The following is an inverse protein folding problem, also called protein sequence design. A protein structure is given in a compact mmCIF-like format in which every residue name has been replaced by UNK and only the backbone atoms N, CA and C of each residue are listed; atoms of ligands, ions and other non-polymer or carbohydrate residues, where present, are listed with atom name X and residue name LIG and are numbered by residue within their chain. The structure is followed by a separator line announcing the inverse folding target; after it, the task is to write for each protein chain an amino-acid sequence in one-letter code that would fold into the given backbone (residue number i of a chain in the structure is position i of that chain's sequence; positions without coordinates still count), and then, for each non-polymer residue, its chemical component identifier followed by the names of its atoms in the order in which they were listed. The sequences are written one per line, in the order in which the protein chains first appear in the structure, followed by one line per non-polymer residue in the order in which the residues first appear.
data_IF_732051261493
#
_entry.id   IF_732051261493
#
_cell.length_a   1.000
_cell.length_b   1.000
_cell.length_c   1.000
_cell.angle_alpha   90.00
_cell.angle_beta   90.00
_cell.angle_gamma   90.00
#
_symmetry.space_group_name_H-M   'P 1'
#
loop_
_entity.id
_entity.type
_entity.pdbx_description
1 polymer ?
#
# COMPACT_ATOMS: atom_id res chain seq x y z
N UNK A 1 0.73 14.75 2.60
CA UNK A 1 -0.16 13.66 3.17
C UNK A 1 0.31 13.98 4.52
N UNK A 2 -1.14 14.98 5.65
CA UNK A 2 -0.87 14.94 7.24
C UNK A 2 -0.06 15.52 7.77
N UNK A 3 0.22 16.57 7.32
CA UNK A 3 0.83 17.50 9.02
C UNK A 3 0.09 17.73 9.90
N UNK A 4 -0.07 17.21 10.64
CA UNK A 4 -0.94 16.91 11.97
C UNK A 4 0.25 17.96 12.99
N UNK A 5 -0.70 18.55 14.42
CA UNK A 5 0.02 19.48 15.61
C UNK A 5 1.38 18.44 16.01
N UNK A 6 1.72 17.67 16.02
CA UNK A 6 2.87 16.62 16.14
C UNK A 6 4.12 16.39 15.50
N UNK A 7 4.47 17.34 14.65
CA UNK A 7 5.55 17.57 13.73
C UNK A 7 5.67 16.68 12.34
N UNK A 8 6.97 16.40 11.93
CA UNK A 8 7.34 15.09 10.96
C UNK A 8 6.60 14.37 10.80
N UNK A 9 5.97 13.68 9.89
CA UNK A 9 5.23 12.28 9.53
C UNK A 9 6.11 11.37 9.96
N UNK A 10 5.47 10.61 10.61
CA UNK A 10 6.14 8.82 11.04
C UNK A 10 7.53 8.50 10.17
N UNK A 11 6.66 8.57 8.61
CA UNK A 11 7.48 8.07 7.39
C UNK A 11 8.55 9.07 7.18
N UNK A 12 8.71 10.37 6.95
CA UNK A 12 10.05 11.26 7.40
C UNK A 12 10.85 10.99 8.31
N UNK A 13 10.40 10.97 9.83
CA UNK A 13 11.26 10.63 10.65
C UNK A 13 11.88 9.10 10.47
N UNK A 14 11.10 8.23 9.94
CA UNK A 14 11.80 6.78 9.91
C UNK A 14 12.80 6.98 8.67
N UNK A 15 12.90 7.99 7.57
CA UNK A 15 13.37 8.15 6.31
C UNK A 15 14.69 8.94 6.83
N UNK A 16 14.73 9.83 7.75
CA UNK A 16 15.94 10.73 8.21
C UNK A 16 16.46 9.74 9.42
N UNK A 17 15.64 8.56 10.46
CA UNK A 17 16.63 8.03 10.50
C UNK A 17 17.38 6.88 10.08
N UNK A 18 17.26 6.57 9.32
CA UNK A 18 18.11 5.69 8.11
C UNK A 18 18.94 6.09 7.21
N UNK A 19 19.33 7.29 7.32
CA UNK A 19 20.63 8.41 6.83
C UNK A 19 19.81 9.30 6.03
N UNK A 20 18.74 9.14 5.60
CA UNK A 20 18.25 10.08 4.55
C UNK A 20 18.52 11.39 4.91
N UNK A 21 18.43 12.42 4.32
CA UNK A 21 19.20 13.86 3.88
C UNK A 21 17.92 14.80 2.89
N UNK A 22 17.85 16.23 3.36
CA UNK A 22 17.56 16.75 2.03
C UNK A 22 19.02 17.61 1.49
N UNK A 23 19.37 17.36 0.28
CA UNK A 23 20.70 17.51 -0.69
C UNK A 23 19.89 19.08 -1.14
N UNK A 24 20.70 19.78 -1.31
CA UNK A 24 20.51 21.21 -2.30
C UNK A 24 20.58 20.68 -3.86
N UNK A 25 19.99 21.40 -4.59
CA UNK A 25 20.57 21.38 -5.93
C UNK A 25 21.06 22.04 -6.40
N UNK A 26 21.51 22.79 -6.07
CA UNK A 26 22.41 24.04 -6.33
C UNK A 26 23.52 24.42 -5.76
N UNK A 27 24.13 23.16 -5.26
CA UNK A 27 25.53 22.38 -4.76
C UNK A 27 26.18 23.94 -3.93
N UNK A 28 25.52 24.68 -3.53
CA UNK A 28 25.72 25.70 -2.03
C UNK A 28 25.97 24.45 -0.77
N UNK A 29 27.50 24.65 -0.51
CA UNK A 29 27.66 23.90 0.52
C UNK A 29 26.86 24.70 2.11
N UNK A 30 26.85 25.98 2.11
CA UNK A 30 26.02 26.73 3.44
C UNK A 30 24.58 26.25 3.36
N UNK A 31 23.83 26.34 1.95
CA UNK A 31 22.54 25.90 1.96
C UNK A 31 22.33 24.47 2.33
N UNK A 32 23.14 23.44 1.69
CA UNK A 32 23.14 21.84 2.12
C UNK A 32 23.58 21.65 3.40
N UNK A 33 23.95 22.83 4.37
CA UNK A 33 24.30 22.41 6.00
C UNK A 33 22.81 22.66 6.70
N UNK A 34 22.70 23.69 6.39
CA UNK A 34 20.99 24.20 6.60
C UNK A 34 19.81 23.45 6.70
N UNK A 35 19.82 22.47 5.28
CA UNK A 35 18.95 22.06 4.87
C UNK A 35 18.99 20.83 5.11
N UNK A 36 20.44 20.34 5.71
CA UNK A 36 20.51 18.62 6.32
C UNK A 36 19.44 18.49 7.98
N UNK A 37 19.46 20.34 8.35
CA UNK A 37 18.22 20.23 9.14
C UNK A 37 16.88 19.51 9.22
N UNK A 38 16.74 19.89 7.72
CA UNK A 38 15.14 19.19 7.27
C UNK A 38 15.01 18.04 7.25
N UNK A 39 13.98 17.88 8.54
CA UNK A 39 13.35 16.72 8.85
C UNK A 39 12.10 16.18 7.98
N UNK A 40 11.51 17.10 7.08
CA UNK A 40 10.52 16.98 6.22
C UNK A 40 10.62 16.83 4.69
N UNK A 41 9.95 15.35 4.28
CA UNK A 41 10.15 15.56 2.60
C UNK A 41 9.10 16.69 1.72
N UNK A 42 8.70 17.76 2.55
CA UNK A 42 7.65 18.43 1.67
C UNK A 42 8.26 19.73 1.66
N UNK A 43 8.63 20.13 3.43
CA UNK A 43 9.93 21.39 3.38
C UNK A 43 10.92 21.53 2.67
N UNK A 44 11.55 20.48 2.22
CA UNK A 44 13.02 20.03 1.47
C UNK A 44 12.39 20.70 -0.37
N UNK A 45 11.33 19.69 -0.56
CA UNK A 45 11.52 20.36 -1.89
C UNK A 45 10.80 21.53 -1.87
N UNK A 46 10.51 22.09 -0.91
CA UNK A 46 9.71 23.79 -1.22
C UNK A 46 10.82 24.39 -1.08
N UNK A 47 12.03 23.89 -0.54
CA UNK A 47 13.46 24.93 -0.55
C UNK A 47 14.02 24.47 -1.91
N UNK A 48 13.68 23.62 -2.94
CA UNK A 48 14.41 23.39 -4.03
C UNK A 48 15.45 22.04 -3.88
N UNK A 49 15.16 21.41 -2.58
CA UNK A 49 16.52 20.36 -2.56
C UNK A 49 15.80 19.04 -2.99
N UNK A 50 16.37 18.31 -2.63
CA UNK A 50 16.45 16.74 -3.30
C UNK A 50 16.44 15.53 -2.04
N UNK A 51 15.52 15.20 -1.88
CA UNK A 51 15.49 13.84 -1.01
C UNK A 51 15.99 12.62 -0.75
N UNK A 52 16.98 12.21 -0.57
CA UNK A 52 18.44 11.39 -0.78
C UNK A 52 18.66 10.54 0.34
N UNK A 53 19.03 9.50 0.08
CA UNK A 53 19.77 8.66 0.69
C UNK A 53 19.30 8.07 1.53
N UNK A 54 18.38 7.81 2.26
CA UNK A 54 17.30 7.69 3.45
C UNK A 54 15.88 6.14 3.03
N UNK A 55 15.71 5.60 3.85
CA UNK A 55 14.79 4.25 3.08
C UNK A 55 13.24 4.76 3.19
N UNK A 56 12.83 5.17 2.21
CA UNK A 56 11.34 5.46 1.85
C UNK A 56 10.59 3.90 1.72
N UNK A 57 9.87 3.65 2.39
CA UNK A 57 8.37 2.69 2.49
C UNK A 57 7.32 3.20 1.11
N UNK A 58 7.75 2.69 0.13
CA UNK A 58 7.06 2.60 -0.60
C UNK A 58 5.22 2.22 -0.49
N UNK A 59 4.05 3.58 0.01
CA UNK A 59 2.94 3.74 0.29
C UNK A 59 2.64 2.96 -0.72
N UNK A 60 2.46 2.81 -2.15
CA UNK A 60 1.61 2.51 -3.14
C UNK A 60 1.70 0.73 -3.11
N UNK A 61 3.25 0.38 -2.89
CA UNK A 61 3.15 -0.97 -2.45
C UNK A 61 2.78 -1.88 -0.79
N UNK A 62 2.47 -0.72 -0.19
CA UNK A 62 2.00 -1.07 1.14
C UNK A 62 0.33 -1.46 0.47
N UNK A 63 -0.38 -0.15 0.19
CA UNK A 63 -1.76 -0.18 -0.28
C UNK A 63 -2.14 -1.39 -0.89
N UNK A 64 -1.05 -1.46 -2.23
CA UNK A 64 -1.88 -2.52 -3.70
C UNK A 64 -1.64 -3.82 -2.61
N UNK A 65 -0.21 -3.95 -1.84
CA UNK A 65 -0.43 -5.51 -1.67
C UNK A 65 -1.56 -5.41 -0.55
N UNK A 66 -2.14 -4.36 0.46
CA UNK A 66 -3.25 -5.24 1.72
C UNK A 66 -4.22 -5.35 0.37
N UNK A 67 -4.73 -4.12 -0.30
CA UNK A 67 -5.93 -4.20 -1.14
C UNK A 67 -6.06 -5.72 -1.76
N UNK A 68 -4.78 -6.45 -2.74
CA UNK A 68 -4.41 -7.29 -3.41
C UNK A 68 -5.02 -8.80 -2.41
N UNK A 69 -4.34 -8.48 -1.50
CA UNK A 69 -5.31 -10.05 -0.61
C UNK A 69 -6.16 -9.55 0.35
N UNK A 70 -6.60 -8.68 0.54
CA UNK A 70 -8.40 -8.16 0.84
C UNK A 70 -9.27 -9.16 -0.26
N UNK A 71 -8.70 -8.60 -1.86
CA UNK A 71 -9.44 -9.04 -2.97
C UNK A 71 -9.45 -10.90 -2.88
N UNK A 72 -8.15 -11.55 -2.59
CA UNK A 72 -8.26 -12.69 -2.80
C UNK A 72 -8.81 -13.59 -2.14
N UNK A 73 -8.99 -12.78 -0.19
CA UNK A 73 -10.38 -13.52 0.45
C UNK A 73 -11.59 -13.97 -0.19
N UNK A 74 -12.35 -12.65 -0.39
CA UNK A 74 -13.45 -12.32 -0.87
C UNK A 74 -13.79 -13.07 -2.04
N UNK A 75 -12.61 -13.22 -3.34
CA UNK A 75 -12.23 -13.88 -4.85
C UNK A 75 -11.73 -15.20 -4.67
N UNK A 76 -10.95 -15.84 -3.58
CA UNK A 76 -10.75 -17.47 -3.39
C UNK A 76 -11.98 -18.03 -3.62
N UNK A 77 -12.66 -18.72 -3.26
CA UNK A 77 -14.11 -19.03 -3.68
C UNK A 77 -14.23 -19.43 -5.32
N UNK A 78 -13.57 -18.52 -5.77
CA UNK A 78 -14.08 -18.51 -7.19
C UNK A 78 -12.85 -19.42 -8.21
N UNK A 79 -11.70 -19.63 -7.55
CA UNK A 79 -11.15 -20.43 -8.14
C UNK A 79 -10.76 -22.26 -7.47
N UNK A 80 -11.22 -22.07 -6.57
CA UNK A 80 -11.83 -23.50 -6.18
C UNK A 80 -13.02 -24.32 -6.70
N UNK A 81 -13.86 -23.65 -7.56
CA UNK A 81 -15.27 -23.67 -7.83
C UNK A 81 -15.45 -23.31 -9.37
N UNK A 82 -14.66 -23.36 -9.76
CA UNK A 82 -14.96 -22.61 -11.73
C UNK A 82 -16.44 -23.03 -12.38
N UNK A 83 -16.96 -23.89 -12.00
CA UNK A 83 -18.38 -24.34 -11.70
C UNK A 83 -19.29 -23.68 -11.62
N UNK A 84 -19.17 -22.77 -10.53
CA UNK A 84 -19.92 -21.82 -9.57
C UNK A 84 -19.76 -20.77 -10.60
N UNK A 85 -18.17 -19.93 -11.07
CA UNK A 85 -18.34 -18.91 -11.72
C UNK A 85 -18.83 -18.93 -12.37
N UNK A 86 -19.30 -19.60 -13.62
CA UNK A 86 -19.58 -20.31 -15.12
C UNK A 86 -21.08 -19.79 -14.53
N UNK A 87 -21.85 -20.38 -13.09
CA UNK A 87 -23.16 -20.76 -13.25
C UNK A 87 -23.46 -19.30 -12.98
N UNK A 88 -22.70 -18.45 -12.33
CA UNK A 88 -22.86 -17.01 -11.88
C UNK A 88 -23.31 -16.04 -12.83
N UNK A 89 -22.23 -16.27 -13.99
CA UNK A 89 -22.77 -15.89 -15.46
C UNK A 89 -23.98 -15.86 -16.03
N UNK A 90 -24.34 -16.77 -15.97
CA UNK A 90 -25.78 -17.64 -16.17
C UNK A 90 -27.05 -16.74 -15.27
N UNK A 91 -26.62 -16.99 -13.97
CA UNK A 91 -27.82 -16.47 -13.02
C UNK A 91 -28.00 -15.34 -13.41
N UNK A 92 -27.38 -14.35 -12.76
CA UNK A 92 -27.30 -12.94 -12.72
C UNK A 92 -26.10 -12.38 -13.27
N UNK A 93 -26.34 -11.50 -14.19
CA UNK A 93 -25.39 -10.98 -15.55
C UNK A 93 -24.48 -9.50 -14.55
N UNK A 94 -25.26 -9.20 -13.44
CA UNK A 94 -24.77 -8.09 -13.00
C UNK A 94 -23.79 -7.99 -11.75
N UNK A 95 -24.42 -9.24 -11.03
CA UNK A 95 -23.07 -9.63 -10.18
C UNK A 95 -21.94 -10.36 -10.78
N UNK A 96 -22.08 -11.06 -12.34
CA UNK A 96 -20.96 -11.63 -13.21
C UNK A 96 -19.90 -10.30 -13.29
N UNK A 97 -20.45 -9.39 -14.01
CA UNK A 97 -19.83 -7.92 -14.18
C UNK A 97 -19.60 -7.05 -13.38
N UNK A 98 -19.88 -7.16 -12.01
CA UNK A 98 -19.28 -6.54 -10.68
C UNK A 98 -17.75 -7.21 -10.38
N UNK A 99 -18.10 -8.82 -10.30
CA UNK A 99 -17.00 -9.78 -10.43
C UNK A 99 -15.57 -9.76 -11.57
N UNK A 100 -15.97 -9.50 -12.58
CA UNK A 100 -15.12 -9.07 -14.02
C UNK A 100 -14.71 -7.65 -13.87
N UNK A 101 -15.55 -6.71 -13.35
CA UNK A 101 -15.07 -4.92 -13.06
C UNK A 101 -13.70 -5.32 -11.54
N UNK A 102 -14.14 -6.35 -10.43
CA UNK A 102 -13.26 -6.18 -9.52
C UNK A 102 -11.66 -6.77 -10.18
N UNK A 103 -11.83 -8.21 -10.81
CA UNK A 103 -10.83 -8.50 -11.13
C UNK A 103 -9.68 -7.62 -12.52
N UNK A 104 -10.60 -6.97 -13.12
CA UNK A 104 -9.71 -5.86 -14.08
C UNK A 104 -9.31 -4.93 -13.37
N UNK A 105 -9.90 -4.85 -12.10
CA UNK A 105 -8.80 -3.60 -11.62
C UNK A 105 -8.07 -4.19 -10.69
N UNK A 106 -8.05 -5.17 -9.69
CA UNK A 106 -6.92 -6.38 -9.20
C UNK A 106 -5.75 -6.20 -10.64
N UNK A 107 -6.07 -6.92 -11.89
CA UNK A 107 -5.09 -6.96 -13.01
C UNK A 107 -3.91 -5.37 -13.31
N UNK A 108 -4.88 -4.28 -13.29
CA UNK A 108 -4.51 -3.20 -13.39
C UNK A 108 -3.42 -2.83 -12.70
N UNK A 109 -3.80 -3.12 -11.22
CA UNK A 109 -3.17 -2.40 -10.06
C UNK A 109 -1.76 -3.55 -9.90
N UNK A 110 -1.83 -4.84 -9.46
CA UNK A 110 -0.83 -5.57 -10.13
C UNK A 110 -0.13 -4.91 -10.98
N UNK A 111 -0.48 -4.64 -12.46
CA UNK A 111 1.07 -4.16 -13.37
C UNK A 111 0.93 -2.98 -13.04
N UNK A 112 0.23 -1.69 -11.95
CA UNK A 112 0.87 -1.01 -11.72
C UNK A 112 2.11 -0.78 -10.30
N UNK A 113 1.77 -2.16 -9.63
CA UNK A 113 2.92 -2.66 -8.58
C UNK A 113 4.75 -2.94 -9.28
N UNK A 114 3.86 -3.84 -10.22
CA UNK A 114 4.97 -4.11 -11.22
C UNK A 114 5.89 -3.33 -11.39
N UNK A 115 4.77 -2.41 -12.42
CA UNK A 115 5.88 -0.87 -12.84
C UNK A 115 6.43 -0.41 -11.94
N UNK A 116 5.81 -0.30 -10.04
CA UNK A 116 6.30 0.78 -9.27
C UNK A 116 7.78 0.25 -8.60
N UNK A 117 7.79 -1.45 -8.81
CA UNK A 117 8.88 -2.26 -8.41
C UNK A 117 10.19 -2.03 -9.59
N UNK A 118 10.21 -1.82 -11.08
CA UNK A 118 10.92 -2.01 -11.96
C UNK A 118 11.48 -0.23 -12.01
N UNK A 119 11.44 0.61 -11.71
CA UNK A 119 11.24 2.19 -12.09
C UNK A 119 11.49 2.62 -11.05
N UNK A 120 10.88 3.02 -10.28
CA UNK A 120 10.84 3.57 -8.76
C UNK A 120 11.22 3.61 -7.52
N UNK A 121 11.79 1.84 -7.22
CA UNK A 121 12.02 1.67 -6.04
C UNK A 121 12.91 0.84 -5.76
N UNK A 122 13.64 0.84 -4.99
CA UNK A 122 14.76 -0.51 -4.31
C UNK A 122 14.17 -1.56 -3.71
N UNK A 123 14.55 -2.81 -4.04
CA UNK A 123 14.68 -3.62 -3.78
C UNK A 123 13.93 -4.01 -2.15
N UNK A 124 14.60 -3.29 -1.57
CA UNK A 124 14.66 -3.16 0.07
C UNK A 124 13.46 -2.35 0.31
N UNK A 125 12.78 -1.30 -0.24
CA UNK A 125 11.78 -0.27 0.10
C UNK A 125 10.61 -1.12 -0.52
N UNK A 126 10.51 -1.74 -1.63
CA UNK A 126 9.52 -2.52 -1.97
C UNK A 126 9.37 -4.12 -0.44
N UNK A 127 10.44 -4.55 -0.33
CA UNK A 127 9.98 -5.63 0.65
C UNK A 127 9.59 -5.57 1.63
N UNK A 128 10.25 -3.95 2.73
CA UNK A 128 9.64 -3.19 3.70
C UNK A 128 7.85 -2.99 3.51
N UNK A 129 7.44 -2.48 2.34
CA UNK A 129 6.29 -2.15 1.83
C UNK A 129 5.42 -3.50 1.62
N UNK A 130 5.86 -4.71 1.16
CA UNK A 130 5.20 -6.10 1.27
C UNK A 130 5.05 -6.52 3.05
N UNK A 131 5.57 -6.75 3.47
CA UNK A 131 5.77 -6.33 5.35
C UNK A 131 4.75 -5.84 5.81
N UNK A 132 4.39 -4.60 5.40
CA UNK A 132 3.36 -3.54 5.85
C UNK A 132 2.33 -4.16 5.63
N UNK A 133 1.91 -4.26 4.16
CA UNK A 133 0.88 -4.68 3.57
C UNK A 133 0.36 -5.98 4.14
N UNK A 134 1.61 -7.19 4.19
CA UNK A 134 1.06 -8.10 4.04
C UNK A 134 0.54 -8.14 5.96
N UNK A 135 1.36 -7.44 7.06
CA UNK A 135 0.85 -7.09 8.62
C UNK A 135 -0.14 -6.51 8.53
N UNK A 136 -0.74 -5.67 8.01
CA UNK A 136 -1.79 -5.04 7.63
C UNK A 136 -3.15 -5.85 7.61
N UNK A 137 -3.32 -6.84 6.64
CA UNK A 137 -3.55 -7.60 6.65
C UNK A 137 -3.76 -9.17 7.26
N UNK A 138 -3.09 -8.86 8.29
CA UNK A 138 -3.07 -10.02 9.29
C UNK A 138 -3.76 -9.65 10.36
N UNK A 139 -3.30 -8.59 10.42
CA UNK A 139 -4.10 -7.55 12.08
C UNK A 139 -5.63 -7.67 11.49
N UNK A 140 -6.02 -7.00 10.24
CA UNK A 140 -7.19 -7.42 10.12
C UNK A 140 -8.22 -9.19 10.38
N UNK A 141 -7.81 -10.07 9.45
CA UNK A 141 -8.10 -10.75 9.26
C UNK A 141 -7.90 -12.00 9.93
N UNK A 142 -6.72 -12.10 10.82
CA UNK A 142 -6.24 -12.95 12.10
C UNK A 142 -6.92 -12.48 13.33
N UNK A 143 -7.02 -11.24 13.48
CA UNK A 143 -7.21 -10.56 14.60
C UNK A 143 -8.31 -9.82 14.96
N UNK A 144 -8.82 -9.25 14.22
CA UNK A 144 -10.27 -8.27 14.32
C UNK A 144 -11.66 -9.11 13.69
N UNK A 145 -11.17 -9.58 12.80
CA UNK A 145 -12.46 -10.22 12.38
C UNK A 145 -12.93 -11.23 12.93
N UNK A 146 -12.18 -12.47 13.53
CA UNK A 146 -12.06 -13.15 13.98
C UNK A 146 -12.98 -13.18 15.46
N UNK A 147 -12.48 -11.61 15.71
CA UNK A 147 -13.48 -11.35 17.36
C UNK A 147 -14.43 -10.46 17.25
N UNK A 148 -14.77 -9.84 15.64
CA UNK A 148 -16.02 -8.61 15.38
C UNK A 148 -17.09 -10.01 15.49
N UNK A 149 -18.61 -10.20 16.08
CA UNK A 149 -19.69 -10.82 16.37
C UNK A 149 -20.50 -10.60 15.01
N UNK A 150 -20.41 -11.51 13.92
CA UNK A 150 -21.20 -11.29 12.80
C UNK A 150 -22.06 -11.09 12.96
N UNK A 151 -23.10 -9.51 12.60
CA UNK A 151 -24.29 -9.17 12.35
C UNK A 151 -24.96 -10.67 11.71
N UNK A 152 -25.99 -11.06 12.10
CA UNK A 152 -26.92 -11.91 10.93
C UNK A 152 -26.26 -12.80 9.94
N UNK A 153 -25.66 -13.96 10.47
CA UNK A 153 -25.70 -15.13 9.20
C UNK A 153 -27.08 -15.69 9.80
N UNK A 154 -27.77 -15.84 8.62
CA UNK A 154 -28.74 -17.48 9.24
C UNK A 154 -28.29 -18.18 9.38
N UNK A 155 -29.27 -18.68 10.37
CA UNK A 155 -28.46 -20.43 11.10
C UNK A 155 -28.23 -20.78 10.22
N UNK A 156 -26.76 -21.76 10.33
CA UNK A 156 -26.23 -22.96 9.41
C UNK A 156 -27.43 -24.42 9.71
N UNK A 157 -28.47 -24.30 8.90
CA UNK A 157 -29.29 -25.45 8.90
C UNK A 157 -28.77 -26.66 8.59
N UNK A 158 -28.08 -26.91 9.26
CA UNK A 158 -27.09 -28.96 9.43
C UNK A 158 -28.49 -29.87 8.91
#
# INVERSE_FOLDING_TARGET
MTQQFLGPSIIDRIYVLTGGKCVSLLQDVEMSEKLATVLEQQVCRRLGGQWSGGHDVSGHCVMLIHASLFFWEELCWMFYSLDTFIKLKQRNRIQYLSVVAVLSIAAIWWFMLFMTGVYFHGHFELVSGTIFGVLGWALMYLGVFPKVDMIDLPPLSL
#
